data_IF_472778481314
#
_entry.id   IF_472778481314
#
_cell.length_a   1.000
_cell.length_b   1.000
_cell.length_c   1.000
_cell.angle_alpha   90.00
_cell.angle_beta   90.00
_cell.angle_gamma   90.00
#
_symmetry.space_group_name_H-M   'P 1'
#
loop_
_entity.id
_entity.type
_entity.pdbx_description
1 polymer ?
#
# COMPACT_ATOMS: atom_id res chain seq x y z
N UNK A 1 -3.83 3.72 -12.83
CA UNK A 1 -3.22 3.66 -11.42
C UNK A 1 -4.65 4.37 -10.32
N UNK A 2 -5.73 4.70 -10.57
CA UNK A 2 -6.67 5.29 -9.97
C UNK A 2 -7.80 3.80 -9.77
N UNK A 3 -7.49 2.74 -11.13
CA UNK A 3 -8.20 1.50 -10.91
C UNK A 3 -7.56 0.25 -10.10
N UNK A 4 -6.19 0.22 -9.85
CA UNK A 4 -5.58 -0.14 -9.00
C UNK A 4 -5.74 -0.19 -7.40
N UNK A 5 -5.26 1.18 -7.03
CA UNK A 5 -6.11 2.03 -5.96
C UNK A 5 -7.18 1.09 -5.26
N UNK A 6 -8.65 1.33 -6.28
CA UNK A 6 -9.59 1.09 -6.04
C UNK A 6 -9.96 -0.47 -5.87
N UNK A 7 -9.30 -1.31 -6.89
CA UNK A 7 -9.27 -2.92 -6.39
C UNK A 7 -8.68 -3.02 -5.00
N UNK A 8 -7.63 -2.40 -4.54
CA UNK A 8 -6.52 -2.97 -3.31
C UNK A 8 -7.69 -2.29 -2.08
N UNK A 9 -8.45 -1.25 -2.14
CA UNK A 9 -8.93 -0.78 -1.09
C UNK A 9 -10.37 -1.72 -1.02
N UNK A 10 -10.61 -2.43 -2.22
CA UNK A 10 -11.83 -2.92 -1.92
C UNK A 10 -11.42 -4.11 -1.67
N UNK A 11 -10.49 -4.70 -2.14
CA UNK A 11 -9.68 -6.03 -1.39
C UNK A 11 -9.41 -6.42 -0.07
N UNK A 12 -8.99 -5.37 0.55
CA UNK A 12 -8.90 -5.02 1.91
C UNK A 12 -10.04 -5.26 2.76
N UNK A 13 -10.53 -4.39 2.28
CA UNK A 13 -12.07 -4.20 2.97
C UNK A 13 -12.89 -5.58 3.14
N UNK A 14 -12.95 -6.33 1.79
CA UNK A 14 -13.65 -7.57 1.72
C UNK A 14 -12.54 -8.56 3.19
N UNK A 15 -11.70 -8.42 2.83
CA UNK A 15 -10.47 -9.35 3.57
C UNK A 15 -10.66 -9.35 4.96
N UNK A 16 -10.94 -7.93 5.39
CA UNK A 16 -11.46 -7.59 6.93
C UNK A 16 -12.68 -7.74 7.29
N UNK A 17 -13.84 -7.82 6.21
CA UNK A 17 -15.47 -8.01 6.60
C UNK A 17 -15.31 -9.76 6.50
N UNK A 18 -14.75 -10.43 5.58
CA UNK A 18 -14.66 -11.73 5.68
C UNK A 18 -13.88 -12.48 7.06
N UNK A 19 -13.49 -11.79 8.38
CA UNK A 19 -12.48 -12.12 9.23
C UNK A 19 -11.05 -13.33 8.39
N UNK A 20 -10.65 -12.63 7.05
CA UNK A 20 -9.50 -13.13 6.60
C UNK A 20 -8.68 -12.59 7.05
N UNK A 21 -8.67 -11.73 8.11
CA UNK A 21 -7.16 -10.69 8.96
C UNK A 21 -7.30 -11.39 10.11
N UNK A 22 -6.90 -12.47 10.85
CA UNK A 22 -6.96 -12.41 11.99
C UNK A 22 -6.07 -11.57 13.11
N UNK A 23 -6.97 -10.83 13.50
CA UNK A 23 -6.98 -9.39 14.37
C UNK A 23 -5.95 -9.94 15.49
N UNK A 24 -6.30 -10.83 16.42
CA UNK A 24 -5.80 -11.57 17.56
C UNK A 24 -4.09 -12.05 17.15
N UNK A 25 -3.32 -11.97 15.95
CA UNK A 25 -2.38 -12.83 15.65
C UNK A 25 -1.61 -12.15 15.07
N UNK A 26 0.21 -12.38 14.63
CA UNK A 26 0.51 -12.11 13.89
C UNK A 26 0.73 -12.20 12.23
N UNK A 27 -0.05 -13.47 12.40
CA UNK A 27 -0.85 -13.41 10.74
C UNK A 27 -2.05 -12.35 10.07
N UNK A 28 -2.05 -11.44 11.32
CA UNK A 28 -3.52 -10.56 10.79
C UNK A 28 -2.45 -9.37 10.38
N UNK A 29 -1.31 -9.21 10.91
CA UNK A 29 -0.27 -7.81 10.16
C UNK A 29 -0.06 -8.65 9.21
N UNK A 30 0.62 -9.69 9.17
CA UNK A 30 1.78 -10.18 8.24
C UNK A 30 0.54 -10.37 6.38
N UNK A 31 -0.48 -10.24 6.88
CA UNK A 31 -1.53 -11.07 5.90
C UNK A 31 -1.74 -8.90 5.47
N UNK A 32 -2.09 -8.11 6.17
CA UNK A 32 -2.05 -7.16 5.89
C UNK A 32 -0.81 -6.61 4.91
N UNK A 33 0.26 -6.40 5.50
CA UNK A 33 1.46 -6.32 4.83
C UNK A 33 1.90 -7.12 3.33
N UNK A 34 1.27 -8.27 3.16
CA UNK A 34 1.28 -8.96 2.10
C UNK A 34 0.34 -8.31 0.94
N UNK A 35 -1.09 -8.57 1.22
CA UNK A 35 -1.55 -7.17 0.29
C UNK A 35 -1.07 -5.96 0.12
N UNK A 36 -0.36 -5.33 0.96
CA UNK A 36 -0.32 -3.80 0.41
C UNK A 36 1.22 -4.25 -0.56
N UNK A 37 1.80 -5.22 -0.81
CA UNK A 37 3.27 -5.46 -0.88
C UNK A 37 2.37 -5.74 -2.72
N UNK A 38 1.98 -6.83 -2.60
CA UNK A 38 1.15 -7.11 -3.73
C UNK A 38 -0.08 -6.24 -4.83
N UNK A 39 -0.29 -5.14 -3.93
CA UNK A 39 -1.16 -3.91 -4.76
C UNK A 39 0.31 -3.18 -5.06
N UNK A 40 1.48 -2.83 -4.48
CA UNK A 40 3.11 -1.98 -4.94
C UNK A 40 3.15 -2.79 -5.87
N UNK A 41 3.04 -3.97 -6.30
CA UNK A 41 3.91 -4.86 -7.20
C UNK A 41 2.76 -4.68 -8.06
N UNK A 42 1.41 -4.87 -8.36
CA UNK A 42 0.90 -4.18 -9.25
C UNK A 42 0.84 -2.73 -10.09
N UNK A 43 1.39 -1.83 -9.07
CA UNK A 43 1.33 -0.66 -9.37
C UNK A 43 3.00 -0.87 -10.19
N UNK A 44 4.18 -1.47 -10.13
CA UNK A 44 4.99 -1.57 -10.74
C UNK A 44 5.20 -2.09 -12.06
N UNK A 45 4.39 -3.53 -12.38
CA UNK A 45 4.22 -4.04 -13.12
C UNK A 45 3.18 -3.32 -14.10
N UNK A 46 2.27 -2.63 -13.86
CA UNK A 46 1.20 -1.56 -14.65
C UNK A 46 2.36 -0.44 -15.49
N UNK A 47 2.99 -0.03 -14.60
CA UNK A 47 3.87 0.80 -14.95
C UNK A 47 4.83 0.41 -15.78
N UNK A 48 5.37 -0.65 -15.63
CA UNK A 48 6.38 -0.85 -16.66
C UNK A 48 6.08 -1.47 -17.95
N UNK A 49 5.01 -1.96 -18.32
CA UNK A 49 3.70 -2.48 -19.26
C UNK A 49 3.65 -1.22 -19.73
N UNK A 50 3.08 -0.02 -19.36
CA UNK A 50 2.56 1.00 -20.23
C UNK A 50 3.50 1.30 -20.61
N UNK A 51 4.39 1.56 -19.89
CA UNK A 51 6.09 2.08 -20.57
C UNK A 51 6.68 1.60 -21.27
N UNK A 52 6.26 0.22 -21.80
CA UNK A 52 7.08 -0.59 -22.79
C UNK A 52 8.87 -0.89 -22.41
N UNK A 53 8.72 -0.81 -20.64
CA UNK A 53 10.08 -1.07 -20.52
C UNK A 53 10.96 -2.14 -20.74
N UNK A 54 11.90 -2.52 -21.69
CA UNK A 54 12.96 -3.55 -21.19
C UNK A 54 13.08 -4.19 -19.71
N UNK A 55 13.62 -5.50 -20.25
CA UNK A 55 13.81 -6.33 -18.43
C UNK A 55 14.61 -6.02 -17.54
N UNK A 56 15.91 -4.71 -18.10
CA UNK A 56 16.56 -3.89 -16.83
C UNK A 56 15.39 -3.41 -16.24
N UNK A 57 14.91 -2.56 -17.34
CA UNK A 57 13.89 -1.46 -16.63
C UNK A 57 12.53 -2.00 -15.95
N UNK A 58 11.94 -3.61 -16.15
CA UNK A 58 11.17 -3.74 -15.37
C UNK A 58 11.84 -4.11 -13.90
N UNK A 59 13.22 -4.80 -13.76
CA UNK A 59 13.71 -5.29 -12.61
C UNK A 59 13.90 -3.62 -11.57
N UNK A 60 14.00 -2.54 -12.38
CA UNK A 60 14.67 -1.48 -11.52
C UNK A 60 12.92 -1.15 -11.15
N UNK A 61 11.74 -1.36 -12.20
CA UNK A 61 10.63 -0.87 -11.56
C UNK A 61 9.83 -1.12 -10.46
N UNK A 62 10.12 -2.55 -10.10
CA UNK A 62 9.41 -3.40 -8.93
C UNK A 62 10.12 -2.96 -7.71
N UNK A 63 11.68 -2.95 -8.06
CA UNK A 63 12.74 -2.27 -6.46
C UNK A 63 12.17 -1.14 -6.30
N UNK A 64 12.18 -0.15 -6.67
CA UNK A 64 11.74 1.65 -7.16
C UNK A 64 10.82 1.23 -6.36
N UNK A 65 9.13 0.75 -6.64
CA UNK A 65 8.04 0.59 -5.99
C UNK A 65 7.80 0.27 -4.97
N UNK A 66 8.75 -1.02 -5.03
CA UNK A 66 9.10 -1.84 -3.46
C UNK A 66 9.54 -0.63 -2.85
N UNK A 67 10.67 -0.08 -2.44
CA UNK A 67 11.03 0.89 -1.99
C UNK A 67 10.28 2.20 -1.85
N UNK A 68 9.46 2.67 -2.59
CA UNK A 68 9.08 3.58 -2.47
C UNK A 68 7.59 3.12 -1.30
N UNK A 69 6.78 2.27 -1.58
CA UNK A 69 5.74 1.41 -0.91
C UNK A 69 6.38 1.32 0.91
N UNK A 70 7.22 0.91 0.92
CA UNK A 70 7.83 0.55 2.14
C UNK A 70 8.60 1.66 3.03
N UNK A 71 9.25 2.59 2.21
CA UNK A 71 9.13 4.23 2.62
C UNK A 71 7.41 4.65 3.35
N UNK A 72 6.70 4.93 2.44
CA UNK A 72 5.76 5.84 2.30
C UNK A 72 4.52 4.63 3.63
N UNK A 73 4.58 3.30 3.46
CA UNK A 73 3.61 2.26 4.48
C UNK A 73 3.58 3.07 6.00
N UNK A 74 5.29 3.30 6.77
CA UNK A 74 5.14 3.87 7.72
C UNK A 74 5.31 4.81 8.54
N UNK A 75 5.24 5.73 7.58
CA UNK A 75 4.97 6.88 7.28
C UNK A 75 3.69 7.34 7.43
N UNK A 76 2.68 6.69 6.55
CA UNK A 76 1.39 6.88 6.29
C UNK A 76 0.76 6.37 7.42
N UNK A 77 1.03 5.22 8.16
CA UNK A 77 0.74 4.50 9.05
C UNK A 77 0.97 5.28 10.79
N UNK A 78 1.83 5.86 10.47
CA UNK A 78 2.23 6.89 11.52
C UNK A 78 1.01 8.42 11.64
N UNK A 79 0.85 9.32 10.15
CA UNK A 79 0.02 9.64 10.06
C UNK A 79 -1.42 9.65 10.31
N UNK A 80 -1.76 8.36 10.03
CA UNK A 80 -2.94 7.62 10.30
C UNK A 80 -3.34 7.77 11.36
N UNK A 81 -1.99 6.77 12.39
CA UNK A 81 -2.61 6.59 13.56
C UNK A 81 -2.38 7.99 14.26
N UNK A 82 -1.78 8.92 14.35
CA UNK A 82 -2.53 10.17 14.65
C UNK A 82 -3.39 10.87 14.03
N UNK A 83 -4.22 10.79 13.11
CA UNK A 83 -5.43 11.60 12.44
C UNK A 83 -6.55 10.83 13.31
N UNK A 84 -6.56 9.47 13.37
CA UNK A 84 -7.49 8.66 13.87
C UNK A 84 -7.81 8.25 15.34
N UNK A 85 -6.48 8.90 15.96
CA UNK A 85 -6.66 8.24 17.42
C UNK A 85 -7.71 9.24 18.46
N UNK A 86 -8.26 8.80 19.16
CA UNK A 86 -9.29 9.00 20.50
C UNK A 86 -8.51 8.90 21.02
N UNK A 87 -7.20 8.75 21.35
CA UNK A 87 -6.82 8.71 22.92
C UNK A 87 -7.07 7.67 23.84
N UNK A 88 -7.28 6.36 22.80
CA UNK A 88 -6.96 5.02 23.77
C UNK A 88 -5.43 4.06 22.83
N UNK A 89 -5.72 3.53 23.50
CA UNK A 89 -4.01 2.41 23.37
C UNK A 89 -3.69 1.90 22.20
N UNK A 90 -4.96 2.21 20.94
CA UNK A 90 -4.33 1.36 19.10
C UNK A 90 -5.60 1.16 18.72
N UNK A 91 -5.35 1.56 17.01
CA UNK A 91 -6.20 1.64 16.10
C UNK A 91 -7.07 -0.07 15.81
N UNK A 92 -5.96 -0.71 16.13
CA UNK A 92 -6.25 -1.97 15.80
C UNK A 92 -7.10 -2.98 17.18
N UNK A 93 -7.03 -2.29 18.28
CA UNK A 93 -7.59 -2.53 19.38
C UNK A 93 -9.03 -2.00 19.50
N UNK A 94 -9.13 -1.05 18.83
CA UNK A 94 -10.61 0.02 18.33
C UNK A 94 -11.77 -0.45 17.35
N UNK A 95 -11.23 -1.30 16.64
CA UNK A 95 -12.02 -2.49 15.63
C UNK A 95 -13.11 -1.27 14.86
N UNK A 96 -13.65 -1.69 14.11
CA UNK A 96 -14.61 -1.31 13.60
C UNK A 96 -14.16 -0.22 11.94
N UNK A 97 -15.20 0.64 12.20
CA UNK A 97 -15.37 1.58 10.72
C UNK A 97 -13.90 2.24 11.08
N UNK A 98 -12.95 2.74 12.03
CA UNK A 98 -11.91 3.69 12.17
C UNK A 98 -10.90 2.91 11.92
N UNK A 99 -10.96 1.12 12.32
CA UNK A 99 -9.85 0.20 11.60
C UNK A 99 -10.37 0.24 9.97
N UNK A 100 -10.92 0.19 9.52
CA UNK A 100 -11.23 0.28 8.13
C UNK A 100 -10.70 0.97 7.22
N UNK A 101 -10.86 2.68 7.94
CA UNK A 101 -10.73 3.85 7.62
C UNK A 101 -8.97 3.76 7.19
N UNK A 102 -8.22 3.22 8.59
CA UNK A 102 -6.86 3.55 8.75
C UNK A 102 -6.44 2.31 7.54
N UNK A 103 -6.75 0.80 7.61
CA UNK A 103 -6.13 -0.09 6.29
C UNK A 103 -6.81 0.64 5.07
N UNK A 104 -7.72 1.24 4.71
CA UNK A 104 -7.90 1.80 3.50
C UNK A 104 -6.92 3.08 2.95
N UNK A 105 -6.61 3.85 4.00
CA UNK A 105 -5.82 5.08 4.10
C UNK A 105 -4.41 4.17 3.82
N UNK A 106 -4.24 3.50 5.26
CA UNK A 106 -2.81 2.96 4.59
C UNK A 106 -2.26 2.19 3.50
N UNK A 107 -3.21 1.76 2.23
CA UNK A 107 -2.97 1.25 1.50
C UNK A 107 -3.00 2.52 0.40
N UNK A 108 -3.75 2.68 0.33
CA UNK A 108 -3.35 4.55 -0.54
C UNK A 108 -2.22 5.32 -0.17
N UNK A 109 -1.73 4.99 0.53
CA UNK A 109 -0.82 6.30 1.18
C UNK A 109 0.60 5.36 0.81
N UNK A 110 0.47 4.21 1.13
CA UNK A 110 1.78 2.76 -0.24
C UNK A 110 1.70 2.94 -1.16
N UNK A 111 0.66 2.95 -1.94
CA UNK A 111 0.53 2.70 -3.14
C UNK A 111 1.00 4.61 -4.25
N UNK A 112 0.23 5.20 -3.34
CA UNK A 112 0.88 6.60 -3.93
C UNK A 112 2.62 6.91 -3.62
N UNK A 113 3.18 6.27 -2.22
CA UNK A 113 4.39 6.17 -1.92
C UNK A 113 5.02 5.27 -3.27
N UNK A 114 4.72 4.46 -3.83
CA UNK A 114 5.69 3.06 -4.90
C UNK A 114 5.26 4.09 -6.15
N UNK A 115 4.31 4.62 -6.39
CA UNK A 115 3.66 5.47 -7.85
C UNK A 115 4.80 6.94 -8.01
N UNK A 116 5.10 7.52 -6.65
CA UNK A 116 5.85 8.57 -6.68
C UNK A 116 7.06 8.18 -6.64
N UNK A 117 7.65 7.24 -6.35
CA UNK A 117 8.96 6.73 -6.49
C UNK A 117 9.04 6.54 -7.63
N UNK A 118 8.28 5.81 -8.52
CA UNK A 118 8.38 5.50 -10.00
C UNK A 118 8.36 6.65 -11.27
N UNK A 119 7.66 7.57 -10.50
CA UNK A 119 7.15 8.88 -11.17
C UNK A 119 8.30 9.77 -11.34
N UNK A 120 9.35 9.72 -9.68
CA UNK A 120 10.20 10.63 -9.89
C UNK A 120 11.78 9.96 -10.46
N UNK A 121 11.99 8.16 -10.81
CA UNK A 121 12.92 7.97 -11.60
C UNK A 121 12.39 7.80 -13.09
N UNK A 122 11.07 7.93 -13.46
CA UNK A 122 10.59 8.15 -14.59
C UNK A 122 11.26 10.19 -15.33
N UNK A 123 11.34 10.60 -14.48
CA UNK A 123 11.30 11.97 -14.97
C UNK A 123 12.78 12.02 -14.76
N UNK A 124 13.92 11.53 -14.29
CA UNK A 124 15.31 11.61 -14.78
C UNK A 124 15.33 11.02 -15.58
N UNK A 125 14.81 9.77 -16.35
CA UNK A 125 14.91 9.33 -17.61
C UNK A 125 15.08 9.84 -18.77
N UNK A 126 13.78 10.89 -18.61
CA UNK A 126 13.45 11.53 -19.15
C UNK A 126 14.21 12.98 -19.83
N UNK A 127 15.58 12.95 -19.28
CA UNK A 127 16.07 14.12 -19.19
C UNK A 127 17.26 13.44 -19.65
#
# INVERSE_FOLDING_TARGET
MIYIAAIAAVAILLLQLTDSIPMASVGGSMTIALVYLIAALAVAIHEAWTKKRGALGWVVNVVVAIVGALVAAPLGGGILAMLLSDGSRSLAAAGGARFSAALVGGMLVTLLGAWGALWIVNRWRSM
#
